data_IF_302231802322
#
_entry.id   IF_302231802322
#
_cell.length_a   1.000
_cell.length_b   1.000
_cell.length_c   1.000
_cell.angle_alpha   90.00
_cell.angle_beta   90.00
_cell.angle_gamma   90.00
#
_symmetry.space_group_name_H-M   'P 1'
#
loop_
_entity.id
_entity.type
_entity.pdbx_description
1 polymer ?
#
# COMPACT_ATOMS: atom_id res chain seq x y z
N UNK A 1 14.11 13.00 -45.53
CA UNK A 1 13.25 12.42 -44.67
C UNK A 1 12.23 13.52 -45.12
N UNK A 2 11.17 12.62 -45.59
CA UNK A 2 9.89 13.67 -46.49
C UNK A 2 8.80 14.10 -44.92
N UNK A 3 8.52 15.73 -45.24
CA UNK A 3 7.68 16.45 -44.55
C UNK A 3 6.66 15.39 -43.67
N UNK A 4 6.25 14.43 -44.23
CA UNK A 4 4.62 14.02 -43.92
C UNK A 4 5.08 12.94 -42.61
N UNK A 5 6.58 12.16 -43.05
CA UNK A 5 7.24 11.55 -41.93
C UNK A 5 7.80 11.86 -40.62
N UNK A 6 8.10 12.79 -40.75
CA UNK A 6 8.29 13.56 -39.58
C UNK A 6 6.96 14.08 -38.90
N UNK A 7 6.21 14.29 -39.40
CA UNK A 7 5.20 14.73 -38.40
C UNK A 7 4.80 13.82 -38.03
N UNK A 8 4.16 12.48 -38.29
CA UNK A 8 4.10 11.09 -38.09
C UNK A 8 5.21 10.89 -36.64
N UNK A 9 6.23 11.28 -36.47
CA UNK A 9 6.96 10.29 -35.85
C UNK A 9 7.08 11.82 -34.66
N UNK A 10 6.46 13.33 -34.76
CA UNK A 10 6.70 14.16 -33.86
C UNK A 10 5.51 13.70 -33.13
N UNK A 11 3.94 13.58 -33.63
CA UNK A 11 3.04 12.86 -33.12
C UNK A 11 2.98 11.58 -32.20
N UNK A 12 3.47 10.54 -33.40
CA UNK A 12 3.56 9.51 -32.36
C UNK A 12 4.20 9.56 -30.91
N UNK A 13 5.28 10.56 -31.09
CA UNK A 13 5.92 10.83 -29.67
C UNK A 13 5.51 11.44 -29.04
N UNK A 14 4.70 12.83 -29.14
CA UNK A 14 3.85 13.46 -27.72
C UNK A 14 2.85 12.10 -27.41
N UNK A 15 1.96 11.71 -28.43
CA UNK A 15 1.22 10.72 -27.78
C UNK A 15 1.40 9.96 -26.81
N UNK A 16 2.35 9.18 -26.90
CA UNK A 16 3.09 7.90 -26.57
C UNK A 16 3.45 8.32 -24.43
N UNK A 17 4.54 10.10 -24.87
CA UNK A 17 4.50 10.81 -24.13
C UNK A 17 3.78 11.20 -22.87
N UNK A 18 2.10 11.60 -23.98
CA UNK A 18 0.99 11.90 -22.66
C UNK A 18 0.67 10.74 -21.91
N UNK A 19 0.63 9.28 -22.80
CA UNK A 19 0.43 8.34 -22.32
C UNK A 19 1.36 7.56 -21.03
N UNK A 20 2.50 7.99 -20.82
CA UNK A 20 3.37 7.46 -19.90
C UNK A 20 3.01 8.67 -19.27
N UNK A 21 2.93 10.18 -18.85
CA UNK A 21 3.05 11.07 -17.99
C UNK A 21 1.47 10.45 -16.95
N UNK A 22 0.31 10.65 -17.84
CA UNK A 22 -0.93 9.97 -17.27
C UNK A 22 -0.38 8.53 -16.21
N UNK A 23 -0.11 7.56 -16.84
CA UNK A 23 0.05 6.35 -15.92
C UNK A 23 0.58 6.70 -15.01
N UNK A 24 2.06 7.50 -15.08
CA UNK A 24 2.97 7.94 -13.74
C UNK A 24 2.26 8.40 -12.83
N UNK A 25 1.56 9.47 -13.38
CA UNK A 25 0.60 10.87 -12.50
C UNK A 25 -0.42 9.31 -11.55
N UNK A 26 -1.51 8.68 -12.33
CA UNK A 26 -2.32 7.95 -11.61
C UNK A 26 -1.62 6.70 -10.36
N UNK A 27 -0.20 6.69 -10.92
CA UNK A 27 0.82 5.69 -9.61
C UNK A 27 1.17 6.15 -8.63
N UNK A 28 1.59 7.59 -9.00
CA UNK A 28 1.92 8.71 -8.01
C UNK A 28 0.82 8.61 -6.66
N UNK A 29 -0.79 8.88 -7.71
CA UNK A 29 -1.56 8.93 -6.86
C UNK A 29 -1.87 7.89 -5.55
N UNK A 30 -2.21 6.41 -6.32
CA UNK A 30 -2.19 5.64 -5.64
C UNK A 30 -1.02 5.13 -4.16
N UNK A 31 0.01 5.56 -5.05
CA UNK A 31 1.29 5.27 -3.88
C UNK A 31 0.88 6.27 -2.78
N UNK A 32 0.39 7.85 -2.93
CA UNK A 32 -0.11 8.20 -1.71
C UNK A 32 -1.28 7.95 -0.90
N UNK A 33 -2.49 7.49 -2.08
CA UNK A 33 -3.51 6.80 -1.19
C UNK A 33 -3.12 5.34 -0.05
N UNK A 34 -1.89 4.94 -0.77
CA UNK A 34 -1.70 3.52 0.22
C UNK A 34 -1.05 4.25 1.24
N UNK A 35 -0.14 5.19 1.02
CA UNK A 35 0.78 5.64 2.50
C UNK A 35 0.15 6.41 3.33
N UNK A 36 -1.00 6.74 2.89
CA UNK A 36 -1.68 7.90 4.05
C UNK A 36 -2.87 6.96 4.11
N UNK A 37 -3.38 6.00 3.95
CA UNK A 37 -4.32 5.01 4.47
C UNK A 37 -5.26 5.40 4.51
N UNK A 38 -5.66 6.04 2.82
CA UNK A 38 -6.82 6.51 2.43
C UNK A 38 -7.59 5.87 1.45
N UNK A 39 -6.83 4.64 0.71
CA UNK A 39 -7.10 3.51 0.10
C UNK A 39 -8.23 3.20 -0.11
N UNK A 40 -9.40 3.51 -0.06
CA UNK A 40 -10.72 2.90 0.21
C UNK A 40 -11.35 2.26 -1.14
N UNK A 41 -10.39 2.18 -2.18
CA UNK A 41 -10.82 1.37 -3.14
C UNK A 41 -9.41 0.65 -3.89
N UNK A 42 -9.76 -0.94 -3.93
CA UNK A 42 -8.11 -1.52 -4.91
C UNK A 42 -7.34 -0.66 -6.35
N UNK A 43 -6.89 -0.88 -7.10
CA UNK A 43 -6.15 0.00 -7.74
C UNK A 43 -6.77 -0.71 -9.22
N UNK A 44 -6.94 -0.22 -10.45
CA UNK A 44 -7.53 -0.67 -11.67
C UNK A 44 -6.85 -2.16 -11.85
N UNK A 45 -5.90 -2.26 -11.45
CA UNK A 45 -4.89 -3.49 -11.36
C UNK A 45 -4.60 -4.20 -10.59
N UNK A 46 -5.25 -4.39 -10.30
CA UNK A 46 -5.46 -5.54 -9.17
C UNK A 46 -5.86 -7.04 -8.90
N UNK A 47 -5.41 -7.42 -10.19
CA UNK A 47 -5.91 -8.76 -10.81
C UNK A 47 -5.68 -10.24 -10.28
N UNK A 48 -4.40 -10.20 -9.70
CA UNK A 48 -3.88 -11.32 -8.81
C UNK A 48 -2.82 -11.53 -8.28
N UNK A 49 -1.40 -12.51 -7.43
CA UNK A 49 -0.94 -11.61 -6.50
C UNK A 49 0.61 -11.52 -8.24
N UNK A 50 0.51 -12.13 -9.14
CA UNK A 50 1.36 -11.52 -10.10
C UNK A 50 1.22 -10.61 -11.00
N UNK A 51 -0.14 -10.13 -10.68
CA UNK A 51 -0.03 -8.57 -11.73
C UNK A 51 -1.27 -8.11 -10.49
N UNK A 52 -0.32 -6.87 -10.05
CA UNK A 52 -0.57 -6.13 -8.54
C UNK A 52 0.06 -4.88 -8.33
N UNK A 53 -0.56 -4.04 -9.07
CA UNK A 53 0.06 -2.31 -9.31
C UNK A 53 0.24 -1.74 -7.29
N UNK A 54 -0.71 -2.69 -6.84
CA UNK A 54 -0.69 -1.82 -5.03
C UNK A 54 0.88 -2.88 -4.45
N UNK A 55 0.35 -3.84 -4.50
CA UNK A 55 2.02 -4.50 -4.02
C UNK A 55 3.32 -4.03 -4.55
N UNK A 56 3.54 -3.40 -5.94
CA UNK A 56 4.69 -2.96 -6.65
C UNK A 56 4.87 -0.88 -5.80
N UNK A 57 3.52 -0.52 -5.45
CA UNK A 57 2.97 0.69 -5.12
C UNK A 57 3.66 0.49 -3.78
N UNK A 58 3.49 -0.49 -2.83
CA UNK A 58 3.98 -0.37 -1.35
C UNK A 58 5.38 -1.00 -1.46
N UNK A 59 5.90 -1.38 -2.44
CA UNK A 59 7.51 -1.90 -2.23
C UNK A 59 8.21 -0.92 -1.48
N UNK A 60 9.26 -0.89 -0.92
CA UNK A 60 10.69 0.05 -0.97
C UNK A 60 10.82 0.66 -1.95
N UNK A 61 10.85 -0.34 -3.20
CA UNK A 61 11.77 0.93 -4.22
C UNK A 61 10.59 1.58 -5.23
N UNK A 62 9.61 1.79 -4.62
CA UNK A 62 8.53 2.69 -5.07
C UNK A 62 8.53 4.43 -4.99
N UNK A 63 9.47 4.28 -3.69
CA UNK A 63 10.00 6.10 -3.61
C UNK A 63 11.77 5.75 -3.66
N UNK A 64 11.97 7.51 -3.88
CA UNK A 64 13.52 7.98 -3.59
C UNK A 64 13.21 9.57 -3.27
N UNK A 65 13.95 9.80 -2.29
CA UNK A 65 13.94 10.08 -1.30
C UNK A 65 12.25 11.43 -0.41
N UNK A 66 11.58 10.17 -0.41
CA UNK A 66 9.86 9.82 0.01
C UNK A 66 9.48 11.18 -0.98
N UNK A 67 10.01 11.01 -2.33
CA UNK A 67 8.92 11.29 -3.38
C UNK A 67 8.97 10.17 -4.27
N UNK A 68 7.46 9.44 -4.45
CA UNK A 68 7.24 8.56 -5.26
C UNK A 68 8.20 8.06 -6.57
N UNK A 69 8.55 7.54 -7.07
CA UNK A 69 9.25 7.26 -8.54
C UNK A 69 8.62 7.67 -9.71
N UNK A 70 7.34 7.29 -9.52
CA UNK A 70 5.92 7.52 -10.78
C UNK A 70 5.87 9.03 -10.72
N UNK A 71 6.22 10.08 -9.83
CA UNK A 71 6.00 11.18 -9.77
C UNK A 71 7.13 11.78 -10.50
N UNK A 72 8.83 11.62 -10.31
CA UNK A 72 10.06 11.48 -10.86
C UNK A 72 9.50 11.60 -12.52
N UNK A 73 9.26 10.45 -12.71
CA UNK A 73 8.74 10.30 -13.88
C UNK A 73 7.92 10.91 -15.02
N UNK A 74 6.50 11.06 -14.01
CA UNK A 74 5.91 12.19 -14.31
C UNK A 74 6.31 13.51 -15.05
N UNK A 75 7.17 14.18 -13.90
CA UNK A 75 7.66 14.86 -14.33
C UNK A 75 8.89 15.39 -15.22
N UNK A 76 9.47 14.08 -15.29
CA UNK A 76 10.49 14.07 -16.39
C UNK A 76 9.85 13.87 -17.69
N UNK A 77 8.72 12.97 -17.95
CA UNK A 77 8.09 13.14 -19.25
C UNK A 77 7.37 14.51 -19.99
N UNK A 78 6.49 14.99 -18.69
CA UNK A 78 6.23 16.14 -18.74
C UNK A 78 7.66 17.58 -19.64
N UNK A 79 8.46 17.11 -18.87
CA UNK A 79 9.82 18.40 -19.81
C UNK A 79 9.88 17.79 -20.73
N UNK A 80 10.41 16.37 -21.07
CA UNK A 80 10.80 16.07 -21.95
C UNK A 80 9.34 16.57 -23.42
N UNK A 81 8.21 16.43 -22.81
CA UNK A 81 7.02 16.36 -23.79
C UNK A 81 7.26 18.14 -24.10
N UNK A 82 7.21 19.39 -23.25
CA UNK A 82 7.58 20.50 -23.45
C UNK A 82 8.71 20.70 -24.44
N UNK A 83 10.47 20.47 -23.89
CA UNK A 83 11.02 20.50 -24.46
C UNK A 83 10.74 20.19 -26.05
N UNK A 84 10.81 18.71 -26.42
CA UNK A 84 10.86 17.95 -27.67
C UNK A 84 9.72 18.98 -28.29
N UNK A 85 8.90 19.17 -28.09
CA UNK A 85 7.78 19.95 -28.96
C UNK A 85 8.55 21.18 -29.15
N UNK A 86 8.61 22.01 -28.47
CA UNK A 86 9.39 23.35 -28.58
C UNK A 86 10.57 23.64 -29.92
N UNK A 87 11.64 22.27 -29.49
CA UNK A 87 12.58 21.88 -30.37
C UNK A 87 12.14 21.35 -31.89
N UNK A 88 11.25 20.69 -31.84
CA UNK A 88 11.01 20.12 -33.84
C UNK A 88 10.02 21.49 -33.99
N UNK A 89 8.96 22.41 -33.48
CA UNK A 89 8.24 23.06 -34.10
C UNK A 89 9.15 24.51 -34.27
N UNK A 90 10.18 24.79 -33.28
CA UNK A 90 10.89 25.95 -33.42
C UNK A 90 12.43 25.91 -34.18
N UNK A 91 12.56 24.42 -34.82
CA UNK A 91 13.67 23.80 -35.36
C UNK A 91 15.36 24.66 -34.80
N UNK A 92 15.23 23.98 -33.65
CA UNK A 92 16.53 23.98 -31.90
C UNK A 92 16.75 22.39 -32.51
N UNK A 93 17.78 22.37 -33.17
CA UNK A 93 18.47 21.09 -33.19
C UNK A 93 19.48 20.53 -31.91
N UNK A 94 19.76 21.79 -30.98
CA UNK A 94 20.21 21.56 -29.59
C UNK A 94 19.34 20.99 -28.81
N UNK A 95 17.69 21.66 -28.66
CA UNK A 95 17.00 21.00 -27.90
C UNK A 95 16.45 19.75 -28.04
N UNK A 96 16.26 19.35 -29.63
CA UNK A 96 16.10 17.71 -29.82
C UNK A 96 17.04 17.14 -29.11
N UNK A 97 18.36 17.58 -29.38
CA UNK A 97 19.48 16.52 -28.29
C UNK A 97 19.20 16.60 -27.59
N UNK A 98 18.84 17.54 -26.24
CA UNK A 98 18.91 17.42 -25.15
C UNK A 98 18.08 16.56 -24.87
N UNK A 99 16.50 16.63 -25.86
CA UNK A 99 15.41 15.59 -25.31
C UNK A 99 15.71 14.02 -25.39
N UNK A 100 16.52 14.03 -27.10
CA UNK A 100 17.18 12.82 -27.29
C UNK A 100 18.39 12.31 -26.27
N UNK A 101 19.05 12.68 -25.39
CA UNK A 101 19.56 12.44 -24.22
C UNK A 101 18.89 11.94 -22.75
N UNK A 102 17.56 12.90 -22.90
CA UNK A 102 16.26 12.86 -21.63
C UNK A 102 15.62 11.65 -22.24
N UNK A 103 14.97 10.90 -23.39
CA UNK A 103 14.69 9.40 -23.39
C UNK A 103 15.61 8.49 -23.55
N UNK A 104 16.61 8.82 -23.47
CA UNK A 104 17.56 7.51 -23.22
C UNK A 104 18.15 7.21 -21.87
N UNK A 105 18.01 8.12 -20.41
CA UNK A 105 17.51 8.29 -19.60
C UNK A 105 16.53 7.65 -18.82
N UNK A 106 15.11 7.46 -19.78
CA UNK A 106 13.98 6.65 -20.03
C UNK A 106 14.29 5.54 -19.40
N UNK A 107 14.87 4.96 -20.93
CA UNK A 107 15.54 3.57 -21.00
C UNK A 107 15.72 3.36 -19.91
N UNK A 108 16.87 3.48 -19.85
CA UNK A 108 18.29 3.14 -19.05
C UNK A 108 17.44 3.11 -17.45
N UNK A 109 16.34 3.58 -16.89
CA UNK A 109 14.98 3.57 -15.55
C UNK A 109 14.42 2.97 -15.88
N UNK A 110 13.49 2.38 -16.70
CA UNK A 110 12.69 1.24 -17.62
C UNK A 110 13.14 0.33 -17.20
N UNK A 111 14.61 -0.17 -17.76
CA UNK A 111 15.30 -1.36 -17.35
C UNK A 111 15.26 -1.34 -16.05
N UNK A 112 15.89 -0.62 -15.03
CA UNK A 112 16.45 -0.95 -14.00
C UNK A 112 14.92 -1.18 -13.24
N UNK A 113 14.04 -0.56 -13.59
CA UNK A 113 12.41 -0.41 -12.82
C UNK A 113 12.17 -1.97 -13.07
N UNK A 114 11.88 -2.59 -14.79
CA UNK A 114 11.78 -3.89 -14.78
C UNK A 114 12.77 -4.73 -14.13
N UNK A 115 14.09 -5.10 -14.24
CA UNK A 115 14.81 -5.77 -13.25
C UNK A 115 15.01 -6.07 -11.71
N UNK A 116 14.13 -4.44 -11.45
CA UNK A 116 13.54 -4.77 -10.23
C UNK A 116 12.61 -5.71 -9.79
N UNK A 117 11.45 -5.25 -10.77
CA UNK A 117 10.13 -6.11 -10.59
C UNK A 117 10.18 -7.59 -10.72
N UNK A 118 11.61 -8.03 -11.65
CA UNK A 118 11.64 -9.48 -12.05
C UNK A 118 12.05 -10.12 -11.11
N UNK A 119 13.69 -9.50 -10.11
CA UNK A 119 14.63 -9.96 -9.31
C UNK A 119 13.79 -10.33 -7.84
N UNK A 120 13.28 -8.73 -7.53
CA UNK A 120 13.35 -8.90 -6.23
C UNK A 120 11.86 -9.05 -5.55
N UNK A 121 10.71 -8.59 -6.53
CA UNK A 121 8.99 -9.15 -6.23
C UNK A 121 8.25 -10.08 -6.58
N UNK A 122 8.74 -10.77 -7.97
CA UNK A 122 7.68 -11.91 -8.76
C UNK A 122 6.20 -11.15 -9.06
N UNK A 123 5.96 -9.71 -8.92
CA UNK A 123 5.32 -9.46 -9.37
C UNK A 123 5.24 -8.01 -10.01
N UNK A 124 3.98 -7.92 -11.21
CA UNK A 124 4.11 -7.40 -12.80
C UNK A 124 3.36 -6.19 -12.39
N UNK A 125 3.51 -4.71 -12.54
CA UNK A 125 2.64 -3.60 -12.57
C UNK A 125 2.37 -2.97 -14.35
N UNK A 126 0.98 -3.70 -15.00
CA UNK A 126 0.31 -2.95 -15.98
C UNK A 126 0.50 -2.00 -16.69
N UNK A 127 0.89 -0.69 -15.32
CA UNK A 127 0.83 1.02 -15.77
C UNK A 127 2.81 0.66 -15.88
N UNK A 128 3.45 0.34 -15.60
CA UNK A 128 4.64 0.38 -15.06
C UNK A 128 5.26 -0.38 -16.81
N UNK A 129 4.54 -1.50 -17.02
CA UNK A 129 4.96 -2.02 -18.34
C UNK A 129 4.36 -1.11 -20.02
N UNK A 130 3.24 -0.36 -19.07
CA UNK A 130 2.83 0.41 -20.71
C UNK A 130 4.12 1.50 -20.32
N UNK A 131 4.05 2.17 -19.57
CA UNK A 131 5.34 2.96 -19.70
C UNK A 131 6.69 2.65 -20.15
N UNK A 132 7.10 1.25 -19.88
CA UNK A 132 7.86 0.99 -20.35
C UNK A 132 8.09 0.89 -21.35
N UNK A 133 6.88 0.26 -22.55
CA UNK A 133 6.89 0.39 -23.81
C UNK A 133 6.74 1.86 -24.35
N UNK A 134 6.04 3.02 -23.99
CA UNK A 134 6.12 4.13 -24.11
C UNK A 134 7.41 4.92 -23.95
N UNK A 135 8.39 4.76 -23.37
CA UNK A 135 9.67 5.09 -23.11
C UNK A 135 10.73 4.71 -24.40
N UNK A 136 10.22 3.10 -25.23
CA UNK A 136 11.07 2.78 -25.96
C UNK A 136 10.39 3.31 -27.14
N UNK A 137 9.57 3.71 -27.63
CA UNK A 137 8.77 4.12 -28.51
C UNK A 137 9.32 5.63 -28.59
N UNK A 138 9.10 6.59 -27.07
CA UNK A 138 10.04 8.00 -27.37
C UNK A 138 11.27 7.87 -27.96
N UNK A 139 12.24 6.61 -27.50
CA UNK A 139 13.34 6.99 -28.02
C UNK A 139 13.17 6.83 -28.88
N UNK A 140 13.05 5.42 -30.20
CA UNK A 140 13.45 5.66 -31.33
C UNK A 140 12.50 6.79 -32.01
N UNK A 141 11.09 7.48 -31.44
CA UNK A 141 10.67 8.39 -32.25
C UNK A 141 11.81 10.22 -32.01
N UNK A 142 12.83 10.31 -30.71
CA UNK A 142 13.36 11.16 -30.36
C UNK A 142 14.98 10.80 -31.87
N UNK A 143 15.48 9.72 -31.27
CA UNK A 143 16.36 9.13 -31.94
C UNK A 143 16.18 9.59 -33.82
N UNK A 144 15.16 9.06 -34.31
CA UNK A 144 14.89 9.50 -35.73
C UNK A 144 14.31 10.79 -35.87
N UNK A 145 14.20 11.85 -35.54
CA UNK A 145 14.30 13.53 -35.50
C UNK A 145 15.97 13.91 -35.00
N UNK A 146 16.43 13.27 -34.49
CA UNK A 146 18.28 13.76 -33.99
C UNK A 146 19.13 12.83 -34.55
N UNK A 147 19.10 13.49 -36.14
CA UNK A 147 20.74 13.27 -36.83
C UNK A 147 21.94 12.85 -36.54
N UNK A 148 22.24 13.92 -35.95
CA UNK A 148 23.33 13.99 -35.05
C UNK A 148 23.66 12.73 -33.93
N UNK A 149 22.77 12.24 -33.41
CA UNK A 149 22.77 11.14 -32.27
C UNK A 149 23.47 11.56 -31.18
N UNK A 150 24.69 11.07 -30.76
CA UNK A 150 25.76 11.07 -29.93
C UNK A 150 26.92 12.00 -30.17
N UNK A 151 27.43 12.61 -31.34
CA UNK A 151 28.03 12.76 -31.86
C UNK A 151 28.86 14.21 -31.54
N UNK A 152 27.75 15.18 -30.96
CA UNK A 152 28.25 16.10 -29.99
C UNK A 152 28.24 16.36 -27.99
N UNK A 153 27.81 14.84 -27.89
CA UNK A 153 27.47 14.86 -26.36
C UNK A 153 28.59 15.63 -25.28
N UNK A 154 29.60 15.24 -26.00
CA UNK A 154 30.65 15.90 -25.19
C UNK A 154 30.68 17.51 -25.45
N UNK A 155 30.53 18.05 -26.12
CA UNK A 155 30.23 19.37 -26.52
C UNK A 155 29.19 19.76 -25.54
N UNK A 156 27.67 19.37 -25.88
CA UNK A 156 26.67 19.89 -25.02
C UNK A 156 26.86 19.74 -23.76
N UNK A 157 27.21 18.73 -22.86
CA UNK A 157 27.72 18.46 -21.36
C UNK A 157 28.67 19.74 -21.21
N UNK A 158 29.67 20.28 -21.51
CA UNK A 158 30.26 21.47 -21.14
C UNK A 158 29.76 22.33 -21.36
N UNK A 159 29.07 22.76 -22.74
CA UNK A 159 28.19 23.85 -22.97
C UNK A 159 26.91 24.07 -21.59
N UNK A 160 26.41 23.03 -21.28
CA UNK A 160 25.49 23.40 -20.02
C UNK A 160 26.09 23.91 -19.08
N UNK A 161 27.62 23.69 -18.38
CA UNK A 161 28.03 24.22 -17.41
C UNK A 161 28.90 26.23 -18.17
N UNK A 162 28.95 26.18 -19.19
CA UNK A 162 29.28 27.21 -19.91
C UNK A 162 28.60 28.34 -20.45
N UNK A 163 28.16 28.86 -21.73
CA UNK A 163 26.90 29.83 -22.35
C UNK A 163 25.49 29.38 -22.42
N UNK A 164 25.80 27.90 -22.13
CA UNK A 164 23.93 27.36 -22.17
C UNK A 164 23.18 26.98 -21.34
N UNK A 165 23.46 27.35 -20.02
CA UNK A 165 22.89 27.07 -18.97
C UNK A 165 21.62 27.38 -18.48
N UNK A 166 21.09 27.78 -19.37
CA UNK A 166 19.18 27.15 -19.88
C UNK A 166 18.74 25.52 -19.71
N UNK A 167 19.64 24.78 -20.23
CA UNK A 167 19.68 23.56 -20.53
C UNK A 167 19.61 23.21 -19.00
N UNK A 168 21.00 23.69 -18.42
CA UNK A 168 20.84 23.17 -16.92
C UNK A 168 19.70 23.18 -16.31
N UNK A 169 19.18 24.34 -16.43
CA UNK A 169 18.09 24.68 -15.40
C UNK A 169 17.05 23.40 -15.89
N UNK A 170 16.44 23.20 -17.52
CA UNK A 170 15.76 22.63 -17.87
C UNK A 170 15.62 21.29 -16.74
N UNK A 171 17.07 20.61 -16.81
CA UNK A 171 17.25 19.21 -15.81
C UNK A 171 17.54 19.37 -14.23
N UNK A 172 17.62 20.65 -13.88
CA UNK A 172 17.10 21.20 -12.55
C UNK A 172 15.74 21.29 -12.17
N UNK A 173 14.58 21.56 -13.34
CA UNK A 173 13.57 21.69 -12.75
C UNK A 173 12.69 19.98 -12.45
N UNK A 174 13.37 19.27 -13.12
CA UNK A 174 12.59 17.94 -12.72
C UNK A 174 13.03 17.54 -11.13
N UNK A 175 14.27 17.96 -10.46
CA UNK A 175 13.72 17.58 -9.16
C UNK A 175 13.15 19.05 -8.14
N UNK A 176 13.12 19.71 -8.72
CA UNK A 176 12.39 21.17 -8.18
C UNK A 176 10.72 21.09 -8.44
N UNK A 177 10.38 21.02 -9.37
CA UNK A 177 9.28 20.34 -9.90
C UNK A 177 8.68 18.96 -8.87
N UNK A 178 9.34 17.81 -9.09
CA UNK A 178 8.69 16.74 -8.20
C UNK A 178 8.93 17.11 -6.87
N UNK A 179 9.56 17.98 -5.98
CA UNK A 179 9.56 18.40 -4.77
C UNK A 179 8.62 19.10 -4.70
N UNK A 180 8.13 20.51 -5.48
CA UNK A 180 7.45 21.24 -5.26
C UNK A 180 6.18 20.49 -5.40
N UNK A 181 5.57 19.64 -6.84
CA UNK A 181 4.33 18.71 -6.47
C UNK A 181 3.86 18.37 -5.37
N UNK A 182 4.81 17.49 -4.75
CA UNK A 182 4.67 16.40 -3.70
C UNK A 182 4.42 17.31 -2.55
N UNK A 183 4.93 18.21 -2.27
CA UNK A 183 4.61 19.83 -1.22
C UNK A 183 3.15 20.18 -1.50
N UNK A 184 3.33 20.05 -2.68
CA UNK A 184 1.60 21.21 -2.62
C UNK A 184 0.42 20.40 -2.39
N UNK A 185 0.70 19.02 -3.57
CA UNK A 185 -0.61 18.00 -3.43
C UNK A 185 -0.43 17.58 -1.64
N UNK A 186 0.71 17.05 -1.15
CA UNK A 186 0.48 16.29 0.18
C UNK A 186 1.54 16.49 1.04
N UNK A 187 1.93 17.95 0.84
CA UNK A 187 2.98 18.15 2.01
C UNK A 187 2.51 17.99 3.25
N UNK A 188 1.07 18.89 3.51
CA UNK A 188 0.81 18.83 4.82
C UNK A 188 0.34 17.55 5.69
N UNK A 189 0.18 16.62 4.32
CA UNK A 189 -0.94 15.20 4.89
C UNK A 189 0.74 14.31 4.88
N UNK A 190 1.79 14.18 4.36
CA UNK A 190 3.20 13.39 4.23
C UNK A 190 3.30 14.09 6.04
N UNK A 191 3.35 15.34 6.45
CA UNK A 191 4.07 15.88 7.85
C UNK A 191 2.76 15.80 8.36
N UNK A 192 1.65 15.96 8.56
CA UNK A 192 1.13 15.16 9.47
C UNK A 192 1.23 14.04 10.11
N UNK A 193 1.28 13.04 9.12
CA UNK A 193 1.46 11.64 9.07
C UNK A 193 2.62 11.12 9.81
N UNK A 194 3.96 11.82 9.46
CA UNK A 194 5.18 11.51 9.60
C UNK A 194 5.11 12.47 11.47
N UNK A 195 4.53 13.50 11.54
CA UNK A 195 4.49 14.02 13.30
C UNK A 195 3.92 12.88 14.05
N UNK A 196 2.42 12.39 13.25
CA UNK A 196 2.17 10.96 13.91
C UNK A 196 2.31 10.34 14.43
N UNK A 197 3.89 9.88 13.06
CA UNK A 197 4.28 8.35 13.43
C UNK A 197 5.06 8.76 14.66
N UNK A 198 6.15 10.01 14.74
CA UNK A 198 6.76 10.21 15.31
C UNK A 198 6.01 10.52 17.37
N UNK A 199 5.33 11.04 16.97
CA UNK A 199 4.06 10.82 17.69
C UNK A 199 3.80 9.46 18.60
N UNK A 200 3.51 8.51 17.85
CA UNK A 200 2.87 7.28 18.69
C UNK A 200 4.14 6.32 18.45
N UNK A 201 5.56 6.57 18.47
CA UNK A 201 6.72 6.04 18.67
C UNK A 201 6.88 6.54 20.54
N UNK A 202 6.74 7.82 20.66
CA UNK A 202 7.00 8.43 22.01
C UNK A 202 5.70 7.94 22.89
N UNK A 203 4.67 8.14 22.22
CA UNK A 203 3.19 7.51 22.97
C UNK A 203 3.62 5.91 23.26
N UNK A 204 4.16 5.33 22.74
CA UNK A 204 4.69 3.82 22.58
C UNK A 204 5.27 3.56 23.78
N UNK A 205 6.86 4.19 23.52
CA UNK A 205 7.80 3.92 24.69
C UNK A 205 7.24 4.30 25.93
N UNK A 206 6.28 5.05 26.13
CA UNK A 206 5.80 5.90 27.65
C UNK A 206 4.49 5.01 27.80
N UNK A 207 3.79 4.18 26.70
CA UNK A 207 2.64 3.33 27.26
C UNK A 207 3.14 2.50 28.43
N UNK A 208 1.70 2.07 29.27
CA UNK A 208 2.18 0.93 30.38
C UNK A 208 1.60 -0.06 29.10
N UNK A 209 2.45 -1.11 29.74
CA UNK A 209 2.28 -2.48 29.04
C UNK A 209 1.12 -3.27 30.15
N UNK A 210 0.31 -3.95 29.18
CA UNK A 210 -0.63 -4.91 29.37
C UNK A 210 -0.29 -6.35 29.11
N UNK A 211 -0.42 -7.31 29.81
CA UNK A 211 -0.45 -8.51 29.77
C UNK A 211 -1.46 -9.04 29.20
N UNK A 212 -1.83 -10.16 28.28
CA UNK A 212 -2.72 -10.46 27.53
C UNK A 212 -2.52 -12.08 27.90
N UNK A 213 -2.69 -12.69 29.21
CA UNK A 213 -2.38 -14.33 28.81
C UNK A 213 -3.91 -15.20 28.99
N UNK A 214 -4.10 -14.96 27.59
CA UNK A 214 -5.44 -15.99 27.42
C UNK A 214 -5.32 -16.20 25.75
N UNK A 215 -5.77 -17.25 25.81
CA UNK A 215 -5.52 -17.81 24.24
C UNK A 215 -6.68 -16.76 22.90
N UNK A 216 -6.10 -16.25 22.28
CA UNK A 216 -6.76 -15.51 21.29
C UNK A 216 -7.82 -16.68 20.12
N UNK A 217 -9.00 -15.71 19.75
CA UNK A 217 -9.95 -16.70 18.96
C UNK A 217 -8.70 -16.90 17.44
N UNK A 218 -7.67 -16.45 17.43
CA UNK A 218 -6.47 -17.01 16.25
C UNK A 218 -5.54 -16.36 15.96
N UNK A 219 -4.62 -17.18 15.79
CA UNK A 219 -2.87 -16.62 15.51
C UNK A 219 -3.10 -15.83 14.02
N UNK A 220 -1.94 -15.34 13.79
CA UNK A 220 -1.18 -15.24 12.20
C UNK A 220 0.12 -14.64 12.26
N UNK A 221 0.65 -15.30 11.43
CA UNK A 221 2.21 -14.86 11.21
C UNK A 221 3.22 -15.90 11.79
N UNK A 222 4.06 -15.64 12.52
CA UNK A 222 5.37 -15.85 12.88
C UNK A 222 4.38 -16.99 14.28
N UNK A 223 5.11 -18.05 14.70
CA UNK A 223 4.70 -19.35 15.68
C UNK A 223 5.32 -18.31 16.98
N UNK A 224 4.57 -19.01 17.77
CA UNK A 224 5.03 -18.34 19.44
C UNK A 224 6.37 -18.47 19.68
N UNK A 225 7.51 -19.12 19.48
CA UNK A 225 8.67 -18.78 19.50
C UNK A 225 9.87 -18.61 18.63
N UNK A 226 9.09 -17.77 17.58
CA UNK A 226 10.02 -16.94 16.55
C UNK A 226 9.30 -15.62 16.70
N UNK A 227 8.27 -15.52 17.13
CA UNK A 227 7.69 -14.28 17.27
C UNK A 227 8.21 -12.95 18.43
N UNK A 228 9.25 -12.13 17.47
CA UNK A 228 9.22 -11.17 18.58
C UNK A 228 8.89 -9.50 18.50
N UNK A 229 7.77 -9.54 17.58
CA UNK A 229 7.04 -8.67 17.99
C UNK A 229 5.82 -9.19 18.00
N UNK A 230 4.69 -9.10 18.79
CA UNK A 230 3.35 -9.27 18.92
C UNK A 230 2.48 -8.03 18.63
N UNK A 231 1.36 -8.23 17.60
CA UNK A 231 0.66 -6.95 17.47
C UNK A 231 -1.05 -8.50 18.44
N UNK A 232 -1.11 -7.36 19.21
CA UNK A 232 -2.88 -7.98 19.75
C UNK A 232 -3.54 -7.00 19.44
N UNK A 233 -4.92 -7.57 18.21
CA UNK A 233 -5.97 -6.78 17.65
C UNK A 233 -7.22 -6.97 18.73
N UNK A 234 -8.04 -6.04 18.91
CA UNK A 234 -9.52 -6.41 19.17
C UNK A 234 -10.19 -5.88 18.71
N UNK A 235 -11.23 -6.68 18.03
CA UNK A 235 -11.81 -6.07 17.10
C UNK A 235 -13.70 -6.81 17.41
N UNK A 236 -14.63 -6.16 16.71
CA UNK A 236 -15.94 -6.29 16.13
C UNK A 236 -16.55 -6.64 15.08
N UNK A 237 -16.77 -8.11 14.76
CA UNK A 237 -16.79 -8.33 13.19
C UNK A 237 -18.39 -7.56 12.40
N UNK A 238 -19.23 -6.55 13.26
CA UNK A 238 -19.78 -5.79 12.54
C UNK A 238 -19.38 -4.11 12.98
N UNK A 239 -18.03 -4.14 13.21
CA UNK A 239 -17.38 -2.60 13.33
C UNK A 239 -16.78 -1.81 11.49
N UNK A 240 -17.13 -1.44 10.74
CA UNK A 240 -16.75 -1.11 9.57
C UNK A 240 -14.83 -0.54 10.07
N UNK A 241 -14.75 0.16 11.05
CA UNK A 241 -13.16 0.53 11.31
C UNK A 241 -12.70 -0.43 11.28
N UNK A 242 -13.09 -2.03 11.84
CA UNK A 242 -12.40 -2.96 12.06
C UNK A 242 -11.94 -3.88 10.74
N UNK A 243 -13.26 -3.89 9.59
CA UNK A 243 -13.31 -4.36 8.27
C UNK A 243 -12.20 -4.06 7.48
N UNK A 244 -11.51 -2.17 7.26
CA UNK A 244 -10.52 -1.61 6.92
C UNK A 244 -9.36 -1.78 7.72
N UNK A 245 -9.41 -2.16 8.93
CA UNK A 245 -7.95 -2.25 10.05
C UNK A 245 -7.35 -4.00 9.42
N UNK A 246 -7.87 -4.96 8.98
CA UNK A 246 -7.71 -5.80 9.02
C UNK A 246 -6.88 -6.25 7.63
N UNK A 247 -6.71 -5.73 6.56
CA UNK A 247 -5.87 -5.57 5.63
C UNK A 247 -4.93 -5.37 6.12
N UNK A 248 -4.59 -4.05 6.47
CA UNK A 248 -3.41 -3.65 7.17
C UNK A 248 -2.68 -4.51 8.05
N UNK A 249 -2.90 -4.94 8.69
CA UNK A 249 -2.75 -5.65 9.64
C UNK A 249 -1.97 -7.15 9.45
N UNK A 250 -2.92 -7.90 8.01
CA UNK A 250 -2.73 -9.14 7.82
C UNK A 250 -1.28 -8.79 6.68
N UNK A 251 -1.11 -7.72 5.97
CA UNK A 251 -0.22 -7.12 4.56
C UNK A 251 1.03 -7.08 6.16
N UNK A 252 1.06 -5.96 6.99
CA UNK A 252 1.97 -5.99 7.84
C UNK A 252 2.65 -7.56 8.45
N UNK A 253 1.32 -8.47 9.05
CA UNK A 253 1.93 -9.45 9.42
C UNK A 253 2.87 -10.40 8.42
N UNK A 254 2.79 -9.83 7.21
CA UNK A 254 2.70 -10.99 5.87
C UNK A 254 4.25 -10.67 5.76
N UNK A 255 4.59 -9.70 5.99
CA UNK A 255 5.71 -8.93 5.37
C UNK A 255 7.30 -9.32 6.02
N UNK A 256 6.74 -9.47 7.70
CA UNK A 256 7.38 -9.68 8.27
C UNK A 256 7.75 -11.38 8.98
N UNK A 257 8.81 -11.82 8.92
CA UNK A 257 9.03 -12.88 9.44
C UNK A 257 8.80 -13.86 11.10
N UNK A 258 9.33 -12.42 11.75
CA UNK A 258 9.02 -11.95 13.33
C UNK A 258 7.77 -11.60 14.01
N UNK A 259 7.06 -11.20 13.11
CA UNK A 259 5.69 -10.89 14.11
C UNK A 259 4.47 -11.58 13.79
N UNK A 260 3.66 -11.57 15.01
CA UNK A 260 2.46 -12.45 14.85
C UNK A 260 1.34 -11.48 15.60
N UNK A 261 0.21 -11.82 14.55
CA UNK A 261 -1.22 -11.07 14.84
C UNK A 261 -1.75 -12.22 15.92
N UNK A 262 -2.53 -11.90 16.46
CA UNK A 262 -3.23 -12.70 18.59
C UNK A 262 -4.22 -11.61 17.74
N UNK A 263 -5.68 -12.25 17.83
CA UNK A 263 -7.01 -11.57 17.52
C UNK A 263 -7.59 -11.53 18.74
N UNK A 264 -8.26 -10.91 19.30
CA UNK A 264 -8.90 -11.06 20.20
C UNK A 264 -10.79 -10.75 19.85
N UNK A 265 -11.53 -11.39 20.17
CA UNK A 265 -12.82 -10.74 20.03
C UNK A 265 -13.21 -9.61 21.30
N UNK A 266 -13.78 -8.54 20.79
CA UNK A 266 -14.30 -7.52 21.43
C UNK A 266 -15.38 -6.97 21.29
N UNK A 267 -16.54 -7.78 20.93
CA UNK A 267 -18.12 -7.41 20.62
C UNK A 267 -18.85 -6.27 21.20
N UNK A 268 -18.99 -5.15 20.35
CA UNK A 268 -19.56 -3.80 20.91
C UNK A 268 -20.88 -4.15 21.07
N UNK A 269 -21.49 -4.73 22.29
CA UNK A 269 -22.75 -5.64 22.40
C UNK A 269 -22.67 -5.92 23.76
N UNK A 270 -23.59 -5.48 24.84
CA UNK A 270 -23.87 -5.44 26.37
C UNK A 270 -24.06 -7.29 26.33
N UNK A 271 -24.55 -7.99 25.82
CA UNK A 271 -24.74 -9.12 25.67
C UNK A 271 -23.49 -10.02 26.26
N UNK A 272 -21.85 -9.84 25.91
CA UNK A 272 -21.01 -10.45 25.99
C UNK A 272 -19.70 -9.43 25.79
N UNK A 273 -20.23 -8.00 26.25
CA UNK A 273 -19.17 -7.36 26.81
C UNK A 273 -20.02 -6.14 27.93
N UNK A 274 -19.36 -6.28 28.71
CA UNK A 274 -19.97 -5.50 29.99
C UNK A 274 -19.44 -4.24 29.84
N UNK A 275 -18.17 -4.25 29.14
CA UNK A 275 -17.75 -2.49 28.98
C UNK A 275 -18.11 -1.34 27.76
N UNK A 276 -19.57 -2.12 27.13
CA UNK A 276 -20.08 -1.77 25.88
C UNK A 276 -21.80 -1.84 26.55
N UNK A 277 -22.10 -0.41 25.89
CA UNK A 277 -23.71 -0.36 25.79
C UNK A 277 -24.30 -0.94 24.43
N UNK A 278 -25.75 -1.19 24.32
CA UNK A 278 -26.29 -1.81 23.12
C UNK A 278 -27.10 -3.00 22.94
N UNK A 279 -27.48 -3.42 22.24
CA UNK A 279 -27.98 -4.62 21.75
C UNK A 279 -27.30 -4.78 20.58
N UNK A 280 -26.75 -6.81 20.43
CA UNK A 280 -26.49 -6.92 19.35
C UNK A 280 -26.34 -8.52 19.28
N UNK A 281 -27.03 -9.21 19.29
CA UNK A 281 -26.96 -10.68 19.48
C UNK A 281 -26.28 -11.12 18.39
N UNK A 282 -25.76 -10.91 17.04
CA UNK A 282 -25.27 -11.12 16.03
C UNK A 282 -23.59 -10.76 16.31
N UNK A 283 -23.31 -9.96 17.46
CA UNK A 283 -21.93 -9.58 17.57
C UNK A 283 -21.73 -10.70 18.20
N UNK A 284 -22.05 -11.06 19.55
CA UNK A 284 -21.43 -11.64 20.23
C UNK A 284 -21.48 -13.27 19.36
N UNK A 285 -22.55 -13.99 18.32
CA UNK A 285 -22.50 -14.84 17.38
C UNK A 285 -21.24 -15.19 16.80
N UNK A 286 -21.18 -14.23 15.72
CA UNK A 286 -20.28 -13.80 15.03
C UNK A 286 -18.91 -14.06 15.63
N UNK A 287 -18.80 -13.82 16.69
CA UNK A 287 -17.24 -14.06 17.65
C UNK A 287 -16.90 -15.27 17.82
N UNK A 288 -17.65 -15.81 18.57
CA UNK A 288 -18.12 -17.24 18.67
C UNK A 288 -17.89 -18.01 17.62
N UNK A 289 -18.62 -17.67 16.24
CA UNK A 289 -18.38 -18.56 15.10
C UNK A 289 -16.87 -18.69 14.88
N UNK A 290 -16.22 -17.36 14.87
CA UNK A 290 -14.75 -17.06 14.66
C UNK A 290 -14.09 -18.12 15.72
N UNK A 291 -14.04 -17.58 17.30
CA UNK A 291 -13.49 -18.84 18.07
C UNK A 291 -13.53 -20.33 17.71
N UNK A 292 -14.98 -20.46 17.72
CA UNK A 292 -15.33 -22.01 17.17
C UNK A 292 -14.39 -22.86 15.88
N UNK A 293 -14.17 -21.81 15.29
CA UNK A 293 -13.83 -22.35 13.51
C UNK A 293 -11.90 -22.23 13.90
N UNK A 294 -11.25 -21.55 15.02
CA UNK A 294 -10.25 -21.89 15.28
C UNK A 294 -9.67 -23.73 15.73
N UNK A 295 -10.98 -23.19 17.29
CA UNK A 295 -10.95 -24.37 18.73
C UNK A 295 -11.20 -25.75 17.74
N UNK A 296 -11.66 -25.72 17.06
CA UNK A 296 -12.39 -26.84 16.55
C UNK A 296 -11.99 -27.34 14.90
N UNK A 297 -11.01 -26.72 14.51
CA UNK A 297 -10.68 -26.87 12.76
C UNK A 297 -9.21 -25.91 12.35
N UNK A 298 -8.56 -25.22 12.89
CA UNK A 298 -7.61 -24.46 12.73
C UNK A 298 -8.04 -23.39 11.60
N UNK A 299 -9.02 -23.26 11.77
CA UNK A 299 -9.62 -21.97 10.18
C UNK A 299 -10.16 -20.86 10.27
N UNK A 300 -9.61 -20.05 11.86
CA UNK A 300 -9.87 -18.84 12.45
C UNK A 300 -9.12 -17.58 12.02
N UNK A 301 -8.49 -17.89 11.31
CA UNK A 301 -7.91 -16.94 9.99
C UNK A 301 -9.03 -16.55 8.86
N UNK A 302 -9.28 -17.94 8.28
CA UNK A 302 -10.06 -17.70 6.99
C UNK A 302 -11.88 -17.30 7.14
N UNK A 303 -12.19 -18.20 8.40
CA UNK A 303 -13.34 -17.45 8.73
C UNK A 303 -13.35 -15.89 9.45
N UNK A 304 -12.51 -15.32 9.72
CA UNK A 304 -12.90 -14.31 10.42
C UNK A 304 -12.28 -13.08 9.22
N UNK A 305 -11.61 -13.50 8.39
CA UNK A 305 -11.38 -13.06 7.26
C UNK A 305 -12.51 -12.91 6.13
N UNK A 306 -13.29 -13.89 5.88
CA UNK A 306 -14.47 -13.74 5.27
C UNK A 306 -15.75 -13.15 6.05
N UNK A 307 -15.93 -13.23 7.70
CA UNK A 307 -16.83 -12.70 8.41
C UNK A 307 -16.56 -11.06 8.16
N UNK A 308 -15.41 -10.54 8.05
CA UNK A 308 -15.27 -8.99 7.67
C UNK A 308 -15.33 -8.49 6.26
N UNK A 309 -15.26 -9.98 5.12
CA UNK A 309 -15.38 -9.10 3.86
C UNK A 309 -17.07 -8.96 3.60
N UNK A 310 -18.08 -10.04 4.12
CA UNK A 310 -18.76 -10.10 4.02
C UNK A 310 -19.71 -9.44 5.35
N UNK A 311 -19.13 -8.16 6.04
CA UNK A 311 -19.66 -7.22 7.26
C UNK A 311 -21.30 -7.10 7.02
N UNK A 312 -22.00 -7.11 8.15
CA UNK A 312 -23.30 -7.32 7.82
C UNK A 312 -24.45 -8.66 7.04
N UNK A 313 -23.88 -9.11 6.14
CA UNK A 313 -24.46 -10.70 5.49
C UNK A 313 -24.32 -11.22 6.39
N UNK A 314 -24.10 -11.59 7.19
CA UNK A 314 -24.00 -12.67 8.79
C UNK A 314 -25.42 -12.57 9.59
N UNK A 315 -25.72 -11.23 9.87
CA UNK A 315 -26.58 -10.70 10.21
C UNK A 315 -27.94 -11.49 10.27
N UNK A 316 -28.35 -12.00 9.11
CA UNK A 316 -29.65 -12.37 8.77
C UNK A 316 -29.31 -14.09 7.98
N UNK A 317 -28.16 -14.07 7.78
CA UNK A 317 -28.14 -15.73 7.20
C UNK A 317 -27.80 -16.52 8.14
N UNK A 318 -27.95 -17.90 7.97
CA UNK A 318 -27.72 -18.81 8.41
C UNK A 318 -25.53 -19.15 8.40
N UNK A 319 -25.48 -18.49 9.18
CA UNK A 319 -23.92 -18.39 8.98
C UNK A 319 -23.09 -19.66 9.70
N UNK A 320 -23.38 -20.75 10.16
CA UNK A 320 -23.04 -21.87 10.50
C UNK A 320 -23.35 -22.82 9.34
N UNK A 321 -24.07 -22.78 8.59
CA UNK A 321 -24.24 -23.44 7.31
C UNK A 321 -23.27 -23.10 6.70
N UNK A 322 -23.40 -22.07 6.06
CA UNK A 322 -22.81 -21.23 4.98
C UNK A 322 -21.63 -21.56 5.07
N UNK A 323 -20.74 -20.82 6.59
CA UNK A 323 -19.12 -21.17 6.97
C UNK A 323 -18.33 -22.55 6.74
N UNK A 324 -19.85 -23.34 7.24
CA UNK A 324 -18.98 -25.12 7.03
C UNK A 324 -19.07 -25.01 5.84
N UNK A 325 -20.03 -24.96 4.49
CA UNK A 325 -20.03 -25.41 3.38
C UNK A 325 -18.89 -24.86 2.83
N UNK A 326 -18.62 -23.33 3.03
CA UNK A 326 -17.57 -22.76 2.30
C UNK A 326 -15.88 -23.23 2.63
N UNK A 327 -15.89 -23.55 3.49
CA UNK A 327 -14.58 -23.65 4.34
C UNK A 327 -14.54 -25.22 4.21
N UNK A 328 -15.66 -26.46 3.65
CA UNK A 328 -15.65 -27.41 4.27
C UNK A 328 -15.65 -28.21 5.29
N UNK A 329 -15.75 -27.51 6.76
CA UNK A 329 -15.90 -28.02 7.75
C UNK A 329 -17.18 -28.68 8.56
N UNK A 330 -17.44 -29.68 9.37
CA UNK A 330 -18.38 -30.26 10.08
C UNK A 330 -19.53 -29.06 10.66
N UNK A 331 -20.44 -28.88 10.17
CA UNK A 331 -21.53 -28.18 10.03
C UNK A 331 -21.97 -28.21 11.76
N UNK A 332 -22.23 -29.48 12.47
CA UNK A 332 -22.90 -30.01 13.81
C UNK A 332 -21.78 -29.74 14.49
N UNK A 333 -20.55 -30.60 14.30
CA UNK A 333 -19.17 -29.71 15.33
C UNK A 333 -19.20 -27.89 15.86
N UNK A 334 -19.24 -27.25 14.51
CA UNK A 334 -19.53 -26.14 14.70
C UNK A 334 -20.75 -25.32 15.55
N UNK A 335 -21.47 -25.78 14.62
CA UNK A 335 -22.92 -25.36 15.80
C UNK A 335 -23.05 -25.78 17.17
N UNK A 336 -22.87 -26.89 17.46
CA UNK A 336 -22.69 -27.15 19.08
C UNK A 336 -21.45 -26.76 19.60
N UNK A 337 -19.92 -26.01 19.18
CA UNK A 337 -18.91 -25.28 19.81
C UNK A 337 -19.78 -23.98 19.95
N UNK A 338 -20.12 -23.22 18.74
CA UNK A 338 -21.08 -22.11 18.49
C UNK A 338 -22.22 -22.03 20.30
N UNK A 339 -23.07 -23.03 20.31
CA UNK A 339 -23.87 -22.96 21.29
C UNK A 339 -23.34 -23.35 22.57
N UNK A 340 -21.96 -24.17 22.77
CA UNK A 340 -21.25 -23.84 24.06
C UNK A 340 -21.31 -23.13 24.98
N UNK A 341 -21.19 -23.44 26.53
CA UNK A 341 -20.89 -22.49 27.66
C UNK A 341 -19.51 -21.63 27.24
N UNK A 342 -19.35 -22.78 26.94
CA UNK A 342 -17.48 -22.53 27.00
C UNK A 342 -17.20 -21.48 26.13
N UNK A 343 -17.35 -21.17 24.65
CA UNK A 343 -17.06 -20.30 23.70
C UNK A 343 -17.60 -18.80 24.49
N UNK A 344 -18.59 -19.27 24.73
CA UNK A 344 -19.45 -17.98 25.62
C UNK A 344 -18.56 -17.06 26.42
N UNK A 345 -18.17 -18.48 27.30
CA UNK A 345 -17.40 -17.69 27.97
C UNK A 345 -15.52 -17.15 27.92
N UNK A 346 -15.22 -18.36 26.63
CA UNK A 346 -13.84 -17.41 26.03
C UNK A 346 -14.25 -15.74 25.38
N UNK A 347 -15.54 -15.87 25.31
CA UNK A 347 -15.76 -14.40 24.47
C UNK A 347 -15.42 -13.28 25.30
N UNK A 348 -16.29 -13.47 26.81
CA UNK A 348 -16.18 -12.68 27.63
C UNK A 348 -15.44 -12.61 28.18
N UNK A 349 -14.42 -13.41 28.31
CA UNK A 349 -12.88 -13.36 28.72
C UNK A 349 -11.95 -12.29 27.94
N UNK A 350 -12.13 -12.61 26.75
CA UNK A 350 -11.66 -11.56 25.87
C UNK A 350 -12.28 -10.35 25.74
N UNK A 351 -13.36 -9.98 25.88
CA UNK A 351 -14.26 -9.00 26.26
C UNK A 351 -13.35 -8.10 27.52
N UNK A 352 -13.49 -8.84 28.37
CA UNK A 352 -12.98 -8.19 29.65
C UNK A 352 -11.64 -8.13 29.99
N UNK A 353 -11.08 -8.88 28.97
CA UNK A 353 -9.35 -8.88 28.79
C UNK A 353 -9.37 -7.06 28.13
N UNK A 354 -10.17 -6.87 27.04
CA UNK A 354 -9.89 -5.31 26.63
C UNK A 354 -10.65 -4.43 27.43
N UNK A 355 -11.56 -4.39 28.34
CA UNK A 355 -12.25 -3.50 29.48
C UNK A 355 -10.81 -3.34 30.26
N UNK A 356 -10.06 -4.23 31.05
CA UNK A 356 -8.97 -4.29 31.40
C UNK A 356 -8.17 -3.28 31.24
N UNK A 357 -8.08 -3.56 29.95
CA UNK A 357 -6.86 -2.73 29.23
C UNK A 357 -7.60 -1.11 28.67
N UNK A 358 -8.45 -1.12 29.26
CA UNK A 358 -9.38 0.38 28.95
C UNK A 358 -9.85 0.80 27.84
N UNK A 359 -10.19 -0.64 26.44
CA UNK A 359 -10.81 -0.23 25.73
C UNK A 359 -11.98 0.21 25.74
N UNK A 360 -12.37 1.25 24.61
CA UNK A 360 -13.85 1.60 25.04
C UNK A 360 -14.40 1.26 23.11
N UNK A 361 -13.38 0.90 22.53
CA UNK A 361 -14.06 0.86 20.83
C UNK A 361 -13.03 -0.40 20.17
N UNK A 362 -13.29 -0.05 19.07
CA UNK A 362 -12.31 -0.46 17.80
C UNK A 362 -12.10 -0.35 16.54
N UNK A 363 -11.21 -0.83 15.61
CA UNK A 363 -10.79 -1.78 16.60
C UNK A 363 -9.09 -1.30 17.38
N UNK A 364 -8.99 -1.81 18.64
CA UNK A 364 -8.05 -1.42 19.49
C UNK A 364 -6.43 -2.47 19.30
N UNK A 365 -5.32 -1.85 18.86
CA UNK A 365 -4.14 -2.39 18.54
C UNK A 365 -3.37 -2.27 19.48
N UNK A 366 -2.73 -3.53 19.85
CA UNK A 366 -1.72 -3.19 20.57
C UNK A 366 -0.13 -3.78 20.28
N UNK A 367 1.30 -3.33 20.60
CA UNK A 367 2.27 -4.12 20.03
C UNK A 367 3.07 -4.64 21.10
N UNK A 368 3.08 -5.65 21.20
CA UNK A 368 4.24 -6.29 22.78
C UNK A 368 3.30 -5.60 24.04
N UNK A 369 1.63 -6.01 24.16
CA UNK A 369 0.73 -5.21 25.56
C UNK A 369 0.79 -3.76 25.24
N UNK A 370 1.47 -3.27 24.50
CA UNK A 370 1.83 -1.53 24.89
C UNK A 370 0.83 -0.86 23.75
N UNK A 371 -0.27 -0.20 24.01
CA UNK A 371 -1.71 0.51 23.22
C UNK A 371 -0.93 1.07 22.00
N UNK A 372 -1.39 1.56 20.77
CA UNK A 372 -0.56 1.62 19.89
C UNK A 372 -1.78 2.72 18.82
N UNK A 373 -2.21 4.08 19.53
CA UNK A 373 -2.92 5.12 18.98
C UNK A 373 -3.11 5.12 17.39
N UNK A 374 -4.14 4.81 16.83
CA UNK A 374 -4.36 4.85 15.04
C UNK A 374 -2.88 3.53 14.35
N UNK A 375 -2.81 2.56 15.46
CA UNK A 375 -2.37 0.88 15.00
C UNK A 375 -2.69 0.40 13.71
N UNK A 376 -4.04 0.80 13.24
CA UNK A 376 -4.48 -0.06 12.27
C UNK A 376 -3.54 1.15 11.12
N UNK A 377 -2.83 1.78 11.21
CA UNK A 377 -2.05 2.31 10.04
C UNK A 377 -0.72 1.88 9.60
N UNK A 378 -0.38 1.48 8.69
CA UNK A 378 1.32 0.75 8.08
C UNK A 378 2.04 1.56 8.65
N UNK A 379 2.30 2.63 8.37
CA UNK A 379 3.52 3.65 8.47
C UNK A 379 3.59 3.79 10.11
N UNK A 380 2.72 3.42 11.35
CA UNK A 380 2.81 3.97 12.09
C UNK A 380 3.04 2.42 12.71
N UNK A 381 2.47 1.29 12.39
CA UNK A 381 3.42 -0.12 12.55
C UNK A 381 4.29 -0.44 12.31
N UNK A 382 5.44 0.02 10.90
CA UNK A 382 6.80 0.22 10.42
C UNK A 382 7.21 0.98 11.18
N UNK A 383 6.86 2.06 12.04
CA UNK A 383 7.45 3.18 13.16
C UNK A 383 7.99 2.19 14.34
N UNK A 384 6.48 1.28 14.65
CA UNK A 384 6.78 1.15 15.89
C UNK A 384 7.80 -0.11 16.12
N UNK A 385 7.49 -0.68 14.86
CA UNK A 385 8.01 -2.21 14.55
C UNK A 385 9.77 -1.71 14.91
N UNK A 386 10.27 -1.12 14.35
CA UNK A 386 11.39 -0.53 14.57
C UNK A 386 12.42 -0.56 15.49
N UNK A 387 11.60 0.29 16.82
CA UNK A 387 11.89 0.53 18.12
C UNK A 387 11.43 -1.06 19.54
N UNK A 388 10.36 -1.83 18.91
CA UNK A 388 9.83 -2.83 19.38
C UNK A 388 10.77 -4.25 18.97
N UNK A 389 11.37 -4.50 18.35
CA UNK A 389 12.16 -5.54 17.74
C UNK A 389 12.97 -6.08 18.61
#
# INVERSE_FOLDING_TARGET
MEKKNKNIIFYTSLIFSAIAVYCLYYLAEQHWALKLGAAATESMCNLNATFNCDAVSASPFSSFFNIPIALWGAVSFGIFLVSFSMGVSANIPRLIRHSFYLSNFFIVMSVIMAVISLAFMNTYCLFCIATYVCSIIVFFCAKSLNPDGYSKFSEDIKDMFGPAKSFLAIYLLIPVLSFVFQDMAHGQSLKAMNDAVSAAKMDYENSRTYQFDIEPSYKFGASDENAKVIVHEFADFLCPHCKFALPTLKAFVSSKPDVQLRFYAFPLSAECNAAIGGSGPDRCRLARVSYCAEKEFSKGKEVTTELFAQQGYYRSSNVISEIAAKFSLDEQKLSQCEADKASNEAILAQAKLGQDAGIRGTPAIFINGKKLSYGARLPILNGVYEIAK
#
